data_IF_012001234836
#
_entry.id   IF_012001234836
#
_cell.length_a   1.000
_cell.length_b   1.000
_cell.length_c   1.000
_cell.angle_alpha   90.00
_cell.angle_beta   90.00
_cell.angle_gamma   90.00
#
_symmetry.space_group_name_H-M   'P 1'
#
loop_
_entity.id
_entity.type
_entity.pdbx_description
1 polymer ?
#
# COMPACT_ATOMS: atom_id res chain seq x y z
N UNK A 1 12.43 -20.77 24.96
CA UNK A 1 12.51 -21.25 23.63
C UNK A 1 11.57 -20.07 23.07
N UNK A 2 11.73 -18.97 22.15
CA UNK A 2 11.06 -18.27 21.42
C UNK A 2 10.24 -18.96 20.01
N UNK A 3 9.47 -19.97 20.46
CA UNK A 3 8.76 -20.61 18.69
C UNK A 3 8.46 -19.41 18.25
N UNK A 4 9.44 -18.93 17.18
CA UNK A 4 9.15 -17.67 16.58
C UNK A 4 7.43 -18.34 15.67
N UNK A 5 6.51 -17.83 15.73
CA UNK A 5 5.31 -17.79 14.62
C UNK A 5 5.94 -16.75 13.73
N UNK A 6 6.05 -17.31 12.67
CA UNK A 6 5.98 -16.47 11.65
C UNK A 6 4.74 -15.49 11.54
N UNK A 7 5.68 -14.04 12.13
CA UNK A 7 4.56 -13.00 11.82
C UNK A 7 4.14 -12.75 10.42
N UNK A 8 2.53 -13.43 10.40
CA UNK A 8 2.38 -12.70 8.93
C UNK A 8 3.04 -11.17 7.81
N UNK A 9 3.49 -11.17 7.39
CA UNK A 9 3.48 -10.08 6.64
C UNK A 9 2.98 -9.42 6.48
N UNK A 10 2.22 -8.44 7.46
CA UNK A 10 1.29 -7.23 7.22
C UNK A 10 1.16 -6.23 5.88
N UNK A 11 2.75 -6.15 5.38
CA UNK A 11 3.41 -5.33 4.48
C UNK A 11 2.82 -5.95 2.57
N UNK A 12 2.04 -5.21 2.03
CA UNK A 12 1.49 -5.19 0.78
C UNK A 12 2.58 -4.22 -0.22
N UNK A 13 2.79 -5.11 -1.34
CA UNK A 13 3.34 -4.25 -2.61
C UNK A 13 1.83 -4.13 -3.58
N UNK A 14 1.54 -3.34 -3.81
CA UNK A 14 0.61 -3.61 -5.33
C UNK A 14 1.17 -2.46 -6.02
N UNK A 15 1.03 -3.10 -7.56
CA UNK A 15 1.29 -2.01 -8.86
C UNK A 15 0.65 -0.84 -8.61
N UNK A 16 1.38 0.20 -8.82
CA UNK A 16 1.05 1.81 -8.68
C UNK A 16 2.11 2.46 -9.50
N UNK A 17 0.99 3.40 -10.60
CA UNK A 17 2.08 3.96 -11.45
C UNK A 17 2.30 5.52 -11.03
N UNK A 18 3.17 5.81 -10.52
CA UNK A 18 3.78 6.77 -9.85
C UNK A 18 4.15 8.51 -10.68
N UNK A 19 4.39 7.87 -11.87
CA UNK A 19 4.34 9.23 -12.74
C UNK A 19 5.37 9.61 -12.80
N UNK A 20 5.83 11.03 -13.14
CA UNK A 20 6.82 11.95 -13.67
C UNK A 20 6.93 13.19 -12.32
N UNK A 21 7.57 13.85 -12.24
CA UNK A 21 8.18 15.24 -11.61
C UNK A 21 6.95 16.24 -11.74
N UNK A 22 5.85 16.15 -12.61
CA UNK A 22 4.59 17.08 -12.65
C UNK A 22 3.52 17.14 -11.89
N UNK A 23 3.15 18.36 -11.34
CA UNK A 23 2.18 18.74 -10.80
C UNK A 23 1.13 17.32 -10.58
N UNK A 24 0.43 17.03 -11.59
CA UNK A 24 -0.75 15.89 -11.71
C UNK A 24 -0.31 14.84 -11.42
N UNK A 25 0.90 14.12 -11.85
CA UNK A 25 1.62 12.95 -10.68
C UNK A 25 1.95 12.89 -9.41
N UNK A 26 2.58 14.77 -9.01
CA UNK A 26 1.89 15.05 -7.27
C UNK A 26 0.84 14.54 -7.22
N UNK A 27 -0.06 15.25 -7.45
CA UNK A 27 -1.55 15.26 -6.74
C UNK A 27 -2.22 13.28 -6.97
N UNK A 28 -1.40 12.66 -7.72
CA UNK A 28 -2.02 11.40 -8.08
C UNK A 28 -1.55 10.53 -7.08
N UNK A 29 -0.03 10.54 -6.73
CA UNK A 29 0.58 10.20 -5.44
C UNK A 29 -0.03 10.25 -4.21
N UNK A 30 -0.21 11.72 -4.05
CA UNK A 30 -1.15 12.27 -2.34
C UNK A 30 -2.27 11.60 -2.43
N UNK A 31 -2.86 11.37 -3.43
CA UNK A 31 -4.53 11.07 -3.11
C UNK A 31 -4.35 9.61 -3.16
N UNK A 32 -3.31 8.76 -3.75
CA UNK A 32 -3.30 7.58 -3.25
C UNK A 32 -2.80 7.10 -1.97
N UNK A 33 -1.61 8.03 -1.69
CA UNK A 33 -1.02 7.91 0.38
C UNK A 33 -2.50 8.26 0.69
N UNK A 34 -2.98 9.82 0.60
CA UNK A 34 -4.26 9.73 1.53
C UNK A 34 -5.24 8.74 1.37
N UNK A 35 -5.86 8.30 0.65
CA UNK A 35 -7.18 6.81 0.93
C UNK A 35 -6.79 6.17 1.34
N UNK A 36 -5.22 5.43 1.23
CA UNK A 36 -4.88 4.26 1.65
C UNK A 36 -4.71 4.36 3.18
N UNK A 37 -4.42 5.50 3.23
CA UNK A 37 -4.29 5.83 5.11
C UNK A 37 -5.25 6.02 5.69
N UNK A 38 -5.87 6.51 5.33
CA UNK A 38 -7.49 7.15 5.78
C UNK A 38 -8.32 5.85 6.07
N UNK A 39 -7.96 4.80 4.92
CA UNK A 39 -8.49 3.26 5.05
C UNK A 39 -8.67 3.00 6.51
N UNK A 40 -9.23 2.04 6.72
CA UNK A 40 -8.76 1.75 8.42
C UNK A 40 -7.90 0.83 8.45
N UNK A 41 -7.28 0.59 9.58
CA UNK A 41 -6.32 -0.49 9.42
C UNK A 41 -5.19 -0.19 8.57
N UNK A 42 -5.06 0.41 7.72
CA UNK A 42 -3.81 0.09 6.70
C UNK A 42 -3.08 1.84 6.87
N UNK A 43 -1.92 2.39 6.87
CA UNK A 43 -0.62 3.02 6.22
C UNK A 43 0.16 2.89 5.22
N UNK A 44 0.29 3.84 4.16
CA UNK A 44 1.54 3.97 3.44
C UNK A 44 2.56 4.10 3.90
N UNK A 45 3.58 3.61 3.66
CA UNK A 45 5.22 3.41 3.81
C UNK A 45 5.89 3.82 2.77
N UNK A 46 5.02 3.87 1.77
CA UNK A 46 6.33 4.75 0.54
C UNK A 46 5.56 4.00 -1.03
N UNK A 47 6.51 4.83 -1.77
CA UNK A 47 6.40 4.65 -3.35
C UNK A 47 7.72 4.39 -4.08
N UNK A 48 8.07 3.17 -4.22
CA UNK A 48 9.05 2.57 -4.64
C UNK A 48 8.71 3.17 -7.02
N UNK A 49 9.31 3.85 -7.16
CA UNK A 49 8.97 4.99 -8.36
C UNK A 49 9.84 4.01 -9.29
N UNK A 50 11.09 3.26 -8.92
CA UNK A 50 12.08 2.43 -9.91
C UNK A 50 11.07 1.19 -10.49
N UNK A 51 10.49 0.55 -9.03
CA UNK A 51 9.66 -0.94 -9.65
C UNK A 51 8.46 -0.68 -9.53
N UNK A 52 7.38 0.44 -9.60
CA UNK A 52 5.98 0.90 -10.09
C UNK A 52 5.17 0.31 -8.97
N UNK A 53 5.49 0.74 -7.51
CA UNK A 53 4.97 -0.13 -6.54
C UNK A 53 4.51 1.15 -5.39
N UNK A 54 3.40 1.21 -4.84
CA UNK A 54 2.90 1.59 -3.70
C UNK A 54 2.72 0.10 -2.55
N UNK A 55 3.41 0.61 -1.43
CA UNK A 55 4.00 0.01 -0.45
C UNK A 55 2.76 0.38 1.02
N UNK A 56 2.18 -0.72 1.23
CA UNK A 56 1.54 -0.83 2.48
C UNK A 56 1.59 -1.45 3.65
N UNK A 57 1.06 -1.28 4.76
CA UNK A 57 0.86 -1.98 6.08
C UNK A 57 -0.13 -1.47 6.82
N UNK A 58 -0.63 -3.41 6.55
CA UNK A 58 -1.71 -3.52 7.93
C UNK A 58 -1.59 -3.54 9.24
N UNK A 59 -2.14 -2.56 9.92
CA UNK A 59 -1.91 -2.68 11.22
C UNK A 59 -2.35 -4.11 11.88
N UNK A 60 -3.21 -4.56 11.55
CA UNK A 60 -3.70 -6.09 11.65
C UNK A 60 -4.13 -6.84 10.66
N UNK A 61 -4.41 -7.98 10.81
CA UNK A 61 -4.56 -8.94 9.73
C UNK A 61 -5.88 -8.63 9.59
N UNK A 62 -6.67 -8.47 8.63
CA UNK A 62 -8.09 -7.90 8.11
C UNK A 62 -7.89 -8.61 6.50
N UNK A 63 -9.53 -9.02 6.44
CA UNK A 63 -9.72 -9.39 4.77
C UNK A 63 -8.91 -7.85 4.24
N UNK A 64 -8.40 -7.75 2.87
CA UNK A 64 -7.70 -6.45 1.72
C UNK A 64 -9.00 -6.02 1.96
N UNK A 65 -9.16 -4.85 2.09
CA UNK A 65 -10.40 -3.63 1.97
C UNK A 65 -10.19 -3.71 0.78
N UNK A 66 -11.97 -3.74 0.15
CA UNK A 66 -12.55 -3.60 -0.70
C UNK A 66 -11.64 -2.84 -2.20
N UNK A 67 -11.22 -1.37 -1.85
CA UNK A 67 -10.31 -0.76 -2.28
C UNK A 67 -9.31 -1.05 -2.91
N UNK A 68 -8.41 -2.14 -1.61
CA UNK A 68 -7.40 -2.18 -2.30
C UNK A 68 -7.03 -3.14 -3.45
N UNK A 69 -7.94 -3.85 -3.20
CA UNK A 69 -8.00 -5.19 -4.43
C UNK A 69 -8.35 -4.12 -6.00
N UNK A 70 -9.60 -3.29 -5.53
CA UNK A 70 -9.63 -2.64 -6.93
C UNK A 70 -8.65 -1.59 -7.36
N UNK A 71 -7.49 -1.34 -6.90
CA UNK A 71 -5.80 -1.42 -6.78
C UNK A 71 -5.34 -2.60 -7.12
N UNK A 72 -5.55 -3.77 -7.48
CA UNK A 72 -4.63 -4.95 -7.69
C UNK A 72 -3.90 -5.51 -6.58
N UNK A 73 -4.40 -5.63 -5.53
CA UNK A 73 -3.93 -6.10 -4.35
C UNK A 73 -4.90 -7.75 -4.23
N UNK A 74 -3.91 -9.08 -4.55
CA UNK A 74 -5.07 -9.77 -4.07
C UNK A 74 -4.66 -11.05 -5.54
N UNK A 75 -4.01 -10.96 -6.56
CA UNK A 75 -3.61 -12.11 -7.27
C UNK A 75 -3.26 -12.84 -5.83
#
# INVERSE_FOLDING_TARGET
>A
MFLGRSAESLFFSVPFDAGGDDDESAFRRALAVAYTSATPNSVVIGIDRKRGLLIYHQLRKSRIAEMTRRLGAGK
#
